data_IF_436223196617
#
_entry.id   IF_436223196617
#
_cell.length_a   1.000
_cell.length_b   1.000
_cell.length_c   1.000
_cell.angle_alpha   90.00
_cell.angle_beta   90.00
_cell.angle_gamma   90.00
#
_symmetry.space_group_name_H-M   'P 1'
#
loop_
_entity.id
_entity.type
_entity.pdbx_description
1 polymer ?
#
# COMPACT_ATOMS: atom_id res chain seq x y z
N UNK A 1 23.13 3.11 5.60
CA UNK A 1 22.95 2.99 6.72
C UNK A 1 24.21 3.91 7.03
N UNK A 2 25.82 3.66 6.97
CA UNK A 2 27.04 4.25 7.07
C UNK A 2 26.80 5.77 7.20
N UNK A 3 26.55 6.57 6.21
CA UNK A 3 26.40 8.09 6.35
C UNK A 3 25.28 8.74 7.32
N UNK A 4 24.38 8.19 7.13
CA UNK A 4 23.31 8.85 8.48
C UNK A 4 23.38 8.61 9.50
N UNK A 5 24.36 7.39 10.17
CA UNK A 5 24.99 6.67 11.21
C UNK A 5 25.79 7.92 11.58
N UNK A 6 26.83 8.28 11.36
CA UNK A 6 28.02 9.02 11.60
C UNK A 6 27.46 10.63 11.97
N UNK A 7 26.45 10.95 10.61
CA UNK A 7 25.56 12.40 10.82
C UNK A 7 24.77 12.33 12.40
N UNK A 8 24.51 11.34 12.59
CA UNK A 8 23.37 11.52 13.80
C UNK A 8 24.04 10.79 15.12
N UNK A 9 25.29 10.61 15.04
CA UNK A 9 25.51 10.05 16.16
C UNK A 9 25.55 10.30 17.78
N UNK A 10 25.58 12.17 17.76
CA UNK A 10 24.92 12.60 18.85
C UNK A 10 24.19 12.66 19.42
N UNK A 11 22.77 12.36 18.64
CA UNK A 11 21.53 12.25 18.75
C UNK A 11 21.06 10.72 18.79
N UNK A 12 21.65 9.88 18.82
CA UNK A 12 21.80 8.62 19.08
C UNK A 12 22.29 8.16 20.59
N UNK A 13 23.10 9.20 21.05
CA UNK A 13 23.85 8.80 22.16
C UNK A 13 23.55 9.65 23.24
N UNK A 14 22.23 10.43 22.99
CA UNK A 14 21.30 11.39 23.36
C UNK A 14 22.19 12.81 24.35
N UNK A 15 23.07 12.68 23.43
CA UNK A 15 23.78 13.62 23.92
C UNK A 15 23.86 15.25 23.26
N UNK A 16 22.67 15.77 24.68
CA UNK A 16 22.20 16.77 24.34
C UNK A 16 23.01 17.96 25.20
N UNK A 17 23.25 19.51 24.93
CA UNK A 17 23.01 20.52 25.50
C UNK A 17 22.06 21.00 26.22
N UNK A 18 21.89 21.00 27.34
CA UNK A 18 20.45 22.14 27.73
C UNK A 18 20.67 23.27 28.04
N UNK A 19 20.24 24.02 27.47
CA UNK A 19 20.49 25.85 27.60
C UNK A 19 18.59 26.38 27.45
N UNK A 20 18.57 26.91 28.73
CA UNK A 20 16.84 27.58 28.76
C UNK A 20 15.36 26.78 28.74
N UNK A 21 16.12 25.32 29.40
CA UNK A 21 14.97 24.00 29.39
C UNK A 21 14.83 23.68 27.89
N UNK A 22 15.59 23.53 27.33
CA UNK A 22 15.64 23.42 26.08
C UNK A 22 16.82 22.50 25.65
N UNK A 23 16.72 21.14 25.09
CA UNK A 23 17.63 20.13 24.71
C UNK A 23 18.09 20.93 22.89
N UNK A 24 19.48 20.46 22.63
CA UNK A 24 20.00 20.67 21.57
C UNK A 24 21.01 19.46 20.98
N UNK A 25 21.04 19.15 19.97
CA UNK A 25 21.79 18.07 19.64
C UNK A 25 22.54 18.44 18.40
N UNK A 26 23.64 17.75 18.34
CA UNK A 26 24.65 18.37 17.26
C UNK A 26 24.29 16.99 16.00
N UNK A 27 23.60 17.60 15.12
CA UNK A 27 23.97 16.44 13.66
C UNK A 27 24.68 17.30 13.06
N UNK A 28 25.76 16.04 12.10
CA UNK A 28 26.83 16.28 11.65
C UNK A 28 26.30 15.90 10.11
N UNK A 29 26.68 17.06 9.13
CA UNK A 29 26.43 17.29 7.54
C UNK A 29 27.52 17.20 6.99
N UNK A 30 28.33 16.24 6.82
CA UNK A 30 29.47 16.11 6.28
C UNK A 30 30.97 16.54 6.81
N UNK A 31 32.09 17.23 6.58
CA UNK A 31 33.07 17.24 7.82
C UNK A 31 33.07 18.42 8.11
N UNK A 32 32.51 19.43 7.70
CA UNK A 32 32.66 20.70 8.71
C UNK A 32 31.16 21.50 8.73
N UNK A 33 30.03 21.15 8.61
CA UNK A 33 28.81 21.59 8.48
C UNK A 33 28.29 20.69 10.04
N UNK A 34 27.85 21.43 11.29
CA UNK A 34 27.67 20.61 12.06
C UNK A 34 26.63 21.42 13.30
N UNK A 35 25.21 21.56 12.69
CA UNK A 35 24.61 22.58 13.50
C UNK A 35 24.34 21.97 14.45
N UNK A 36 23.39 22.86 16.02
CA UNK A 36 22.90 22.66 16.83
C UNK A 36 21.49 22.44 16.59
N UNK A 37 21.22 21.60 16.51
CA UNK A 37 19.21 21.45 16.27
C UNK A 37 18.77 21.18 17.82
N UNK A 38 18.03 22.25 17.58
CA UNK A 38 16.73 21.57 18.90
C UNK A 38 16.21 20.34 18.77
N UNK A 39 15.92 19.68 20.00
CA UNK A 39 15.52 18.31 20.11
C UNK A 39 14.21 18.55 21.16
N UNK A 40 13.12 18.37 20.90
CA UNK A 40 11.53 18.37 21.36
C UNK A 40 11.67 17.03 22.28
N UNK A 41 10.97 17.15 23.42
CA UNK A 41 11.25 16.06 24.59
C UNK A 41 10.37 15.08 24.23
N UNK A 42 9.19 15.37 23.50
CA UNK A 42 8.64 13.82 22.66
C UNK A 42 9.14 13.30 21.56
N UNK A 43 10.37 13.85 21.09
CA UNK A 43 10.92 13.25 19.86
C UNK A 43 11.43 12.22 19.75
N UNK A 44 11.10 10.83 19.44
CA UNK A 44 11.40 9.71 19.40
C UNK A 44 12.38 9.01 17.78
N UNK A 45 13.28 8.29 18.51
CA UNK A 45 13.83 7.53 16.68
C UNK A 45 13.58 6.41 17.06
N UNK A 46 12.79 5.98 15.69
CA UNK A 46 12.60 4.25 15.40
C UNK A 46 13.39 3.62 14.59
N UNK A 47 13.86 3.03 15.05
CA UNK A 47 14.80 2.07 13.55
C UNK A 47 14.39 0.43 12.98
N UNK A 48 14.12 0.31 12.39
CA UNK A 48 13.70 -1.07 11.40
C UNK A 48 14.95 -1.70 11.07
N UNK A 49 15.58 -2.89 11.98
CA UNK A 49 16.77 -3.58 11.22
C UNK A 49 15.86 -5.04 10.76
N UNK A 50 16.05 -5.58 9.59
CA UNK A 50 15.61 -7.05 9.39
C UNK A 50 16.29 -8.13 10.44
N UNK A 51 16.33 -9.19 11.09
CA UNK A 51 16.77 -10.12 11.74
C UNK A 51 17.92 -10.39 11.01
N UNK A 52 18.19 -10.67 9.75
CA UNK A 52 18.89 -11.15 8.94
C UNK A 52 20.69 -10.43 9.03
N UNK A 53 20.09 -9.06 8.65
CA UNK A 53 20.92 -8.22 9.08
C UNK A 53 21.69 -7.49 9.92
N UNK A 54 21.31 -7.92 11.23
CA UNK A 54 21.17 -7.72 12.74
C UNK A 54 23.06 -7.89 12.61
N UNK A 55 23.64 -8.75 12.37
CA UNK A 55 24.88 -9.00 12.67
C UNK A 55 26.09 -7.77 11.75
N UNK A 56 25.39 -7.56 10.84
CA UNK A 56 25.92 -6.53 9.98
C UNK A 56 26.16 -5.36 10.35
N UNK A 57 25.23 -4.78 11.69
CA UNK A 57 25.55 -3.53 12.10
C UNK A 57 26.33 -3.86 13.70
N UNK A 58 26.80 -2.39 13.41
CA UNK A 58 28.00 -2.04 14.44
C UNK A 58 27.82 -2.35 15.68
N UNK A 59 28.79 -2.82 16.40
CA UNK A 59 27.87 -3.10 18.01
C UNK A 59 27.78 -2.17 18.30
N UNK A 60 28.16 -0.57 19.04
CA UNK A 60 28.51 0.73 19.37
C UNK A 60 26.91 1.13 18.77
N UNK A 61 26.55 1.25 17.60
CA UNK A 61 25.24 1.19 17.10
C UNK A 61 24.26 0.95 17.60
N UNK A 62 24.15 -0.50 17.62
CA UNK A 62 23.38 -1.52 18.44
C UNK A 62 23.03 -0.96 19.92
N UNK A 63 24.28 -1.01 20.17
CA UNK A 63 24.29 -0.50 22.03
C UNK A 63 23.20 0.79 21.98
N UNK A 64 23.14 1.35 21.59
CA UNK A 64 22.35 2.73 21.62
C UNK A 64 20.92 2.79 21.33
N UNK A 65 20.31 1.71 20.89
CA UNK A 65 19.08 1.49 21.24
C UNK A 65 18.23 0.20 21.88
N UNK A 66 17.18 0.28 22.56
CA UNK A 66 16.51 -0.65 22.92
C UNK A 66 15.93 -1.83 21.97
N UNK A 67 16.44 -2.77 22.05
CA UNK A 67 15.79 -4.04 20.80
C UNK A 67 14.61 -4.51 21.21
N UNK A 68 13.47 -4.01 20.26
CA UNK A 68 12.15 -4.91 20.48
C UNK A 68 12.39 -5.89 19.06
N UNK A 69 12.61 -7.65 18.97
CA UNK A 69 12.18 -8.28 18.23
C UNK A 69 10.38 -8.01 17.90
N UNK A 70 10.10 -7.70 16.47
CA UNK A 70 8.62 -7.69 16.28
C UNK A 70 8.61 -8.88 15.55
N UNK A 71 7.86 -9.69 15.39
CA UNK A 71 7.10 -11.11 14.80
C UNK A 71 5.89 -10.14 14.00
N UNK A 72 5.37 -9.86 13.08
CA UNK A 72 4.79 -9.05 12.64
C UNK A 72 3.34 -10.32 12.70
N UNK A 73 3.29 -11.85 12.26
CA UNK A 73 2.47 -12.70 12.49
C UNK A 73 2.41 -13.31 13.96
N UNK A 74 3.22 -12.86 14.73
CA UNK A 74 2.84 -12.76 16.45
C UNK A 74 1.99 -11.22 17.01
N UNK A 75 1.83 -10.27 15.61
CA UNK A 75 1.08 -9.21 16.01
C UNK A 75 -0.93 -9.69 15.86
N UNK A 76 -0.80 -10.46 14.56
CA UNK A 76 -2.15 -10.39 14.26
C UNK A 76 -2.91 -11.89 15.18
N UNK A 77 -3.53 -10.84 15.47
CA UNK A 77 -5.27 -11.52 16.15
C UNK A 77 -5.40 -13.05 15.80
N UNK A 78 -5.74 -14.02 16.75
CA UNK A 78 -6.00 -15.27 16.46
C UNK A 78 -7.11 -15.43 15.26
N UNK A 79 -8.76 -14.63 15.92
CA UNK A 79 -9.69 -14.46 15.20
C UNK A 79 -9.33 -14.20 13.67
N UNK A 80 -8.37 -13.10 13.21
CA UNK A 80 -7.69 -12.70 11.53
C UNK A 80 -7.33 -13.19 11.48
N UNK A 81 -6.60 -14.48 11.89
CA UNK A 81 -5.42 -15.33 11.39
C UNK A 81 -6.52 -16.82 10.96
N UNK A 82 -7.93 -16.97 12.17
CA UNK A 82 -8.54 -18.27 11.71
C UNK A 82 -9.07 -17.68 10.03
N UNK A 83 -10.30 -16.10 9.75
CA UNK A 83 -10.71 -15.84 8.92
C UNK A 83 -9.97 -15.99 7.88
N UNK A 84 -8.70 -15.20 7.51
CA UNK A 84 -7.52 -15.49 6.77
C UNK A 84 -6.68 -17.29 6.01
N UNK A 85 -7.24 -17.74 7.25
CA UNK A 85 -6.98 -19.42 6.95
C UNK A 85 -7.89 -19.81 6.32
N UNK A 86 -9.37 -19.80 6.39
CA UNK A 86 -10.47 -20.37 5.51
C UNK A 86 -10.92 -19.30 4.26
N UNK A 87 -9.88 -18.06 4.44
CA UNK A 87 -9.91 -17.98 3.03
C UNK A 87 -9.45 -18.31 2.06
N UNK A 88 -8.01 -18.77 2.54
CA UNK A 88 -6.73 -18.95 1.74
C UNK A 88 -7.61 -20.62 1.32
N UNK A 89 -7.94 -21.30 2.19
CA UNK A 89 -8.43 -22.65 2.04
C UNK A 89 -9.42 -22.76 0.77
N UNK A 90 -10.55 -21.70 1.15
CA UNK A 90 -11.27 -21.44 -0.27
C UNK A 90 -10.40 -21.03 -1.66
N UNK A 91 -9.45 -19.92 -1.20
CA UNK A 91 -8.71 -20.01 -2.78
C UNK A 91 -8.33 -20.79 -3.35
N UNK A 92 -7.54 -21.72 -2.61
CA UNK A 92 -7.13 -23.16 -3.13
C UNK A 92 -8.08 -24.01 -3.58
N UNK A 93 -9.56 -23.96 -3.38
CA UNK A 93 -10.46 -24.93 -3.87
C UNK A 93 -10.48 -24.44 -5.62
N UNK A 94 -10.57 -23.26 -5.32
CA UNK A 94 -10.26 -22.69 -7.03
C UNK A 94 -9.85 -23.22 -8.03
N UNK A 95 -8.25 -23.75 -7.77
CA UNK A 95 -7.59 -24.30 -8.42
C UNK A 95 -8.18 -26.01 -8.66
N UNK A 96 -7.75 -26.05 -10.17
CA UNK A 96 -7.97 -27.41 -10.16
C UNK A 96 -6.92 -28.56 -9.48
N UNK A 97 -7.58 -29.95 -9.00
CA UNK A 97 -7.01 -30.68 -8.53
C UNK A 97 -5.25 -31.14 -8.79
N UNK A 98 -6.02 -30.91 -9.92
CA UNK A 98 -4.95 -32.20 -11.00
C UNK A 98 -3.96 -30.93 -11.89
N UNK A 99 -3.09 -30.33 -11.64
CA UNK A 99 -2.38 -29.54 -11.95
C UNK A 99 -1.36 -29.84 -12.36
N UNK A 100 -1.51 -30.10 -13.83
CA UNK A 100 0.39 -29.83 -14.51
C UNK A 100 1.30 -28.68 -14.06
N UNK A 101 2.61 -29.31 -14.23
CA UNK A 101 3.69 -27.99 -14.12
C UNK A 101 3.55 -26.84 -15.11
N UNK A 102 2.35 -26.17 -16.01
CA UNK A 102 1.94 -24.92 -16.58
C UNK A 102 0.70 -24.56 -16.54
N UNK A 103 0.25 -25.17 -14.91
CA UNK A 103 -1.13 -24.63 -14.95
C UNK A 103 -1.21 -23.25 -13.68
N UNK A 104 -2.13 -22.28 -14.09
CA UNK A 104 -1.65 -20.83 -13.42
C UNK A 104 -2.03 -20.79 -11.78
N UNK A 105 -0.81 -20.16 -11.45
CA UNK A 105 -1.17 -20.27 -9.60
C UNK A 105 -1.84 -19.33 -8.79
N UNK A 106 -2.16 -19.25 -7.78
CA UNK A 106 -3.15 -17.64 -7.17
C UNK A 106 -2.45 -16.47 -7.59
N UNK A 107 -1.35 -16.30 -7.72
CA UNK A 107 -0.33 -15.14 -8.21
C UNK A 107 -0.85 -14.75 -9.64
N UNK A 108 -1.27 -15.96 -10.46
CA UNK A 108 -1.60 -15.82 -12.15
C UNK A 108 -3.27 -15.25 -11.87
N UNK A 109 -4.35 -15.31 -10.92
CA UNK A 109 -5.46 -15.65 -11.22
C UNK A 109 -5.63 -13.83 -10.54
N UNK A 110 -4.90 -13.43 -9.22
CA UNK A 110 -5.48 -12.32 -8.34
C UNK A 110 -4.18 -11.25 -8.73
N UNK A 111 -4.21 -10.37 -9.05
CA UNK A 111 -2.60 -9.26 -8.90
C UNK A 111 -2.86 -9.00 -7.41
N UNK A 112 -1.29 -9.10 -7.23
CA UNK A 112 -0.82 -8.74 -6.11
C UNK A 112 -0.49 -9.77 -5.06
N UNK A 113 -1.60 -11.49 -5.12
CA UNK A 113 -1.40 -12.31 -4.74
C UNK A 113 -0.44 -12.75 -3.73
N UNK A 114 -0.33 -12.63 -1.91
CA UNK A 114 0.50 -13.07 -1.25
C UNK A 114 -0.36 -13.13 -0.29
N UNK A 115 0.58 -14.36 0.69
CA UNK A 115 -0.49 -14.98 2.26
C UNK A 115 -0.71 -13.59 2.79
N UNK A 116 0.17 -13.22 3.02
CA UNK A 116 0.31 -11.32 3.96
C UNK A 116 -0.74 -10.57 3.73
N UNK A 117 -1.13 -10.82 2.46
CA UNK A 117 -2.02 -9.84 1.82
C UNK A 117 -3.53 -10.00 2.40
N UNK A 118 -3.61 -11.74 2.15
CA UNK A 118 -4.81 -12.19 2.80
C UNK A 118 -5.39 -11.69 4.00
N UNK A 119 -4.39 -11.73 5.05
CA UNK A 119 -4.34 -11.38 6.71
C UNK A 119 -4.97 -9.72 6.27
N UNK A 120 -4.13 -8.98 5.84
CA UNK A 120 -3.72 -7.56 5.80
C UNK A 120 -5.02 -7.02 4.93
N UNK A 121 -6.16 -7.87 4.26
CA UNK A 121 -7.36 -7.68 3.80
C UNK A 121 -8.74 -8.11 4.38
N UNK A 122 -8.32 -9.03 5.09
CA UNK A 122 -9.18 -9.97 6.37
C UNK A 122 -9.17 -8.15 7.86
N UNK A 123 -7.85 -7.56 7.77
CA UNK A 123 -7.63 -7.16 9.15
C UNK A 123 -8.52 -5.90 8.66
N UNK A 124 -8.07 -4.95 7.12
CA UNK A 124 -8.57 -3.67 6.90
C UNK A 124 -10.39 -4.14 6.85
N UNK A 125 -11.09 -5.45 6.20
CA UNK A 125 -12.77 -5.75 5.83
C UNK A 125 -12.97 -5.68 7.40
N UNK A 126 -12.92 -6.29 8.43
CA UNK A 126 -13.07 -6.14 10.02
C UNK A 126 -13.31 -4.75 10.40
N UNK A 127 -11.81 -3.52 10.26
CA UNK A 127 -12.05 -2.28 10.46
C UNK A 127 -13.63 -1.64 9.63
N UNK A 128 -13.21 -1.84 8.46
CA UNK A 128 -14.36 -1.60 7.50
C UNK A 128 -15.78 -1.61 7.67
N UNK A 129 -16.07 -2.88 8.04
CA UNK A 129 -17.48 -3.50 8.87
C UNK A 129 -17.61 -2.97 10.57
N UNK A 130 -16.38 -2.55 10.77
CA UNK A 130 -16.50 -2.01 12.05
C UNK A 130 -16.56 -3.17 13.17
N UNK A 131 -16.36 -4.27 13.27
CA UNK A 131 -16.31 -5.72 13.81
C UNK A 131 -15.21 -5.54 15.44
N UNK A 132 -16.06 -5.97 16.10
CA UNK A 132 -14.95 -5.44 17.42
C UNK A 132 -14.67 -7.45 17.12
N UNK A 133 -13.49 -7.52 17.72
CA UNK A 133 -12.44 -8.68 17.72
C UNK A 133 -13.26 -9.74 18.66
N UNK A 134 -14.38 -9.12 19.78
CA UNK A 134 -15.05 -9.72 20.59
C UNK A 134 -16.08 -10.46 20.61
N UNK A 135 -17.04 -9.84 19.30
CA UNK A 135 -17.44 -9.96 19.02
C UNK A 135 -19.13 -11.21 19.40
N UNK A 136 -19.82 -11.50 20.32
CA UNK A 136 -20.91 -11.91 20.39
C UNK A 136 -21.22 -12.80 19.15
N UNK A 137 -21.65 -12.59 17.91
CA UNK A 137 -22.29 -13.07 16.84
C UNK A 137 -21.18 -13.22 16.10
N UNK A 138 -19.98 -14.06 16.30
CA UNK A 138 -18.98 -14.38 16.13
C UNK A 138 -19.13 -15.23 14.72
N UNK A 139 -19.78 -16.27 14.16
CA UNK A 139 -19.93 -17.05 13.48
C UNK A 139 -20.99 -16.03 11.81
N UNK A 140 -21.79 -15.46 12.35
CA UNK A 140 -22.37 -14.52 11.47
C UNK A 140 -21.96 -13.43 10.47
N UNK A 141 -21.01 -12.65 11.42
CA UNK A 141 -19.95 -11.54 11.21
C UNK A 141 -19.01 -12.69 10.61
N UNK A 142 -18.31 -13.52 11.27
CA UNK A 142 -17.13 -14.26 9.87
C UNK A 142 -17.66 -14.65 8.53
N UNK A 143 -18.60 -14.98 8.32
CA UNK A 143 -19.21 -15.01 7.02
C UNK A 143 -18.99 -13.76 6.55
N UNK A 144 -19.91 -13.26 6.70
CA UNK A 144 -20.26 -11.33 6.42
C UNK A 144 -18.48 -11.09 5.94
N UNK A 145 -17.26 -11.03 6.65
CA UNK A 145 -15.91 -10.64 6.33
C UNK A 145 -15.50 -11.35 5.61
N UNK A 146 -15.96 -12.61 5.31
CA UNK A 146 -15.13 -13.64 4.01
C UNK A 146 -16.32 -13.11 3.05
N UNK A 147 -17.49 -12.56 2.88
CA UNK A 147 -18.25 -12.71 1.29
C UNK A 147 -17.91 -11.42 0.93
N UNK A 148 -17.05 -9.87 1.82
CA UNK A 148 -16.52 -9.37 1.48
C UNK A 148 -15.21 -8.65 1.12
N UNK A 149 -14.56 -10.23 2.06
CA UNK A 149 -12.99 -10.59 1.22
C UNK A 149 -13.31 -10.93 -0.45
N UNK A 150 -13.87 -12.23 0.08
CA UNK A 150 -14.19 -12.49 -1.67
C UNK A 150 -14.65 -11.59 -2.87
N UNK A 151 -15.58 -10.63 -2.54
CA UNK A 151 -15.71 -9.47 -3.04
C UNK A 151 -14.87 -8.59 -3.62
N UNK A 152 -13.58 -7.81 -2.87
CA UNK A 152 -12.38 -7.39 -3.02
C UNK A 152 -11.25 -8.30 -4.05
N UNK A 153 -11.40 -9.26 -3.49
CA UNK A 153 -10.76 -10.42 -4.21
C UNK A 153 -11.23 -10.65 -5.85
N UNK A 154 -12.49 -10.65 -5.84
CA UNK A 154 -12.91 -10.44 -7.39
C UNK A 154 -12.69 -8.89 -8.11
N UNK A 155 -12.46 -8.15 -7.66
CA UNK A 155 -11.92 -6.89 -8.33
C UNK A 155 -10.33 -6.79 -8.72
N UNK A 156 -9.46 -7.81 -8.18
CA UNK A 156 -8.20 -8.09 -8.42
C UNK A 156 -8.17 -9.36 -8.79
N UNK A 157 -9.28 -10.19 -9.52
CA UNK A 157 -9.09 -11.14 -10.01
C UNK A 157 -8.90 -11.03 -11.78
N UNK A 158 -7.34 -11.81 -12.45
CA UNK A 158 -7.93 -11.90 -13.87
C UNK A 158 -8.92 -12.46 -14.79
N UNK A 159 -9.10 -11.99 -16.30
CA UNK A 159 -9.93 -12.47 -16.71
C UNK A 159 -9.48 -14.33 -16.69
N UNK A 160 -8.55 -14.57 -16.50
CA UNK A 160 -8.27 -16.29 -16.25
C UNK A 160 -9.35 -16.61 -15.16
N UNK A 161 -9.57 -16.53 -14.45
CA UNK A 161 -10.56 -16.78 -13.42
C UNK A 161 -11.29 -17.58 -13.97
N UNK A 162 -12.31 -17.05 -14.55
CA UNK A 162 -13.75 -17.69 -15.08
C UNK A 162 -13.21 -18.99 -16.26
N UNK A 163 -12.51 -18.47 -16.50
CA UNK A 163 -11.68 -19.78 -17.67
C UNK A 163 -11.24 -21.16 -16.40
N UNK A 164 -10.87 -20.93 -15.62
CA UNK A 164 -9.67 -21.62 -14.67
C UNK A 164 -11.57 -22.67 -14.00
N UNK A 165 -12.48 -21.39 -13.46
CA UNK A 165 -13.47 -21.67 -12.62
C UNK A 165 -14.09 -23.11 -13.60
N UNK A 166 -14.52 -22.73 -14.81
CA UNK A 166 -15.03 -23.71 -16.31
C UNK A 166 -14.58 -24.66 -15.89
N UNK A 167 -13.25 -24.64 -15.54
CA UNK A 167 -12.76 -26.25 -15.98
C UNK A 167 -13.10 -27.39 -14.73
N UNK A 168 -13.77 -26.80 -13.93
CA UNK A 168 -14.49 -27.94 -12.83
C UNK A 168 -15.86 -27.12 -12.79
N UNK A 169 -16.72 -28.03 -13.10
CA UNK A 169 -18.00 -26.82 -13.50
C UNK A 169 -18.69 -27.86 -12.48
N UNK A 170 -19.31 -26.29 -11.43
CA UNK A 170 -20.30 -27.09 -10.35
C UNK A 170 -21.63 -25.38 -9.78
N UNK A 171 -22.20 -26.07 -9.01
CA UNK A 171 -22.93 -24.54 -8.79
C UNK A 171 -22.56 -23.24 -8.19
N UNK A 172 -21.35 -23.43 -7.82
CA UNK A 172 -20.53 -22.65 -7.25
C UNK A 172 -19.24 -21.68 -7.70
N UNK A 173 -18.89 -22.36 -8.80
CA UNK A 173 -18.16 -22.12 -9.43
C UNK A 173 -18.83 -20.95 -10.48
N UNK A 174 -20.47 -21.59 -10.92
CA UNK A 174 -20.90 -20.74 -11.88
C UNK A 174 -21.34 -19.96 -11.17
N UNK A 175 -21.65 -19.57 -10.31
CA UNK A 175 -22.11 -18.04 -9.34
C UNK A 175 -20.96 -17.39 -9.17
N UNK A 176 -19.43 -17.84 -8.31
CA UNK A 176 -18.56 -17.09 -8.71
C UNK A 176 -18.45 -16.33 -10.10
N UNK A 177 -18.34 -17.29 -11.21
CA UNK A 177 -17.95 -16.34 -12.80
C UNK A 177 -19.48 -15.47 -12.84
N UNK A 178 -20.87 -15.61 -12.70
CA UNK A 178 -21.72 -14.31 -12.48
C UNK A 178 -21.34 -13.43 -12.11
N UNK A 179 -20.75 -13.75 -10.96
CA UNK A 179 -20.45 -12.82 -10.00
C UNK A 179 -19.37 -11.87 -9.99
N UNK A 180 -18.00 -12.08 -10.55
CA UNK A 180 -17.34 -12.14 -11.25
C UNK A 180 -17.78 -10.98 -12.45
N UNK A 181 -18.62 -11.23 -13.46
CA UNK A 181 -18.78 -10.20 -14.68
C UNK A 181 -19.84 -8.93 -13.50
N UNK A 182 -20.99 -9.40 -12.63
CA UNK A 182 -21.07 -8.49 -12.14
C UNK A 182 -20.09 -7.27 -11.42
N UNK A 183 -19.60 -7.66 -11.56
CA UNK A 183 -18.32 -6.77 -10.21
C UNK A 183 -17.46 -6.16 -11.51
N UNK A 184 -17.05 -6.82 -12.49
CA UNK A 184 -16.05 -5.90 -13.39
C UNK A 184 -17.39 -5.17 -14.60
N UNK A 185 -18.12 -5.21 -13.98
CA UNK A 185 -19.48 -4.27 -15.27
C UNK A 185 -19.56 -3.28 -14.16
N UNK A 186 -19.58 -3.20 -13.39
CA UNK A 186 -19.54 -2.26 -12.52
C UNK A 186 -18.02 -0.96 -11.93
N UNK A 187 -17.05 -2.02 -12.01
CA UNK A 187 -15.70 -1.47 -12.09
C UNK A 187 -15.17 -0.48 -13.43
N UNK A 188 -15.61 -0.47 -14.54
CA UNK A 188 -15.41 0.47 -15.77
C UNK A 188 -14.25 1.60 -15.04
N UNK A 189 -13.03 1.98 -15.76
CA UNK A 189 -12.51 2.75 -15.68
C UNK A 189 -13.28 4.49 -15.29
N UNK A 190 -14.30 4.46 -16.34
CA UNK A 190 -14.63 6.03 -16.77
C UNK A 190 -15.73 6.35 -15.67
N UNK A 191 -16.67 5.07 -15.20
CA UNK A 191 -17.40 4.76 -14.22
C UNK A 191 -17.11 5.44 -12.87
N UNK A 192 -15.41 5.13 -12.34
CA UNK A 192 -15.13 4.84 -10.86
C UNK A 192 -14.26 6.86 -11.10
N UNK A 193 -13.96 7.17 -12.55
CA UNK A 193 -12.98 8.39 -12.37
C UNK A 193 -15.06 9.64 -11.93
N UNK A 194 -15.91 9.13 -12.83
CA UNK A 194 -17.08 9.96 -12.38
C UNK A 194 -17.52 9.85 -10.85
N UNK A 195 -17.67 8.47 -10.24
CA UNK A 195 -18.22 8.49 -9.42
C UNK A 195 -17.40 9.16 -8.26
N UNK A 196 -15.93 8.88 -8.15
CA UNK A 196 -14.92 9.68 -7.86
C UNK A 196 -14.99 11.24 -7.84
N UNK A 197 -15.42 11.64 -9.07
CA UNK A 197 -15.75 13.13 -8.65
C UNK A 197 -16.77 13.91 -8.30
N UNK A 198 -17.68 12.97 -8.47
CA UNK A 198 -19.48 13.20 -8.08
C UNK A 198 -19.33 13.25 -6.49
N UNK A 199 -18.68 12.51 -5.56
CA UNK A 199 -18.41 12.69 -4.26
C UNK A 199 -17.19 13.96 -4.15
N UNK A 200 -18.32 14.45 -3.33
CA UNK A 200 -18.09 16.26 -2.49
C UNK A 200 -16.93 15.73 -1.51
N UNK A 201 -16.85 15.02 -1.08
CA UNK A 201 -15.69 14.53 0.24
C UNK A 201 -14.48 13.82 -0.41
N UNK A 202 -13.61 13.68 0.73
CA UNK A 202 -12.12 13.48 0.12
C UNK A 202 -12.42 12.19 -1.46
N UNK A 203 -11.41 12.48 -2.30
CA UNK A 203 -11.62 11.20 -3.24
C UNK A 203 -10.48 9.96 -2.97
N UNK A 204 -11.43 9.05 -2.70
CA UNK A 204 -10.19 7.92 -2.00
C UNK A 204 -9.02 7.32 -3.12
N UNK A 205 -7.77 7.93 -2.35
CA UNK A 205 -6.34 6.71 -3.32
C UNK A 205 -6.84 5.73 -4.27
N UNK A 206 -6.15 5.30 -5.48
CA UNK A 206 -6.28 3.93 -5.83
C UNK A 206 -4.97 3.64 -6.70
N UNK A 207 -5.35 2.38 -6.23
CA UNK A 207 -4.20 1.60 -7.76
C UNK A 207 -4.66 0.81 -8.45
N UNK A 208 -4.85 0.94 -9.44
CA UNK A 208 -4.90 0.35 -10.57
C UNK A 208 -4.02 -0.34 -11.59
N UNK A 209 -4.05 -1.69 -11.71
CA UNK A 209 -3.13 -2.86 -12.38
C UNK A 209 -3.78 -2.60 -13.60
N UNK A 210 -3.22 -2.74 -14.82
CA UNK A 210 -3.20 -2.64 -16.53
C UNK A 210 -2.93 -3.42 -17.29
N UNK A 211 -3.28 -4.51 -17.82
CA UNK A 211 -2.64 -5.34 -18.85
C UNK A 211 -2.33 -4.40 -20.37
N UNK A 212 -2.90 -3.19 -20.19
CA UNK A 212 -2.92 -2.37 -21.43
C UNK A 212 -1.29 -1.86 -21.80
N UNK A 213 -0.75 -2.08 -22.74
CA UNK A 213 0.06 -1.42 -23.60
C UNK A 213 0.24 -0.23 -23.95
N UNK A 214 -0.73 0.49 -23.91
CA UNK A 214 -0.95 1.73 -24.55
C UNK A 214 -0.63 2.80 -23.61
N UNK A 215 0.42 3.77 -23.82
CA UNK A 215 1.31 4.53 -23.13
C UNK A 215 0.38 5.90 -23.98
N UNK A 216 -0.48 6.03 -24.55
CA UNK A 216 -1.02 7.19 -25.40
C UNK A 216 -1.69 7.38 -23.95
N UNK A 217 -1.95 8.74 -24.32
CA UNK A 217 -2.62 9.97 -23.40
C UNK A 217 -4.22 9.24 -23.36
N UNK A 218 -4.51 8.90 -22.07
CA UNK A 218 -5.96 8.54 -21.92
C UNK A 218 -7.72 9.80 -22.50
N UNK A 219 -7.74 8.96 -24.00
CA UNK A 219 -8.71 9.88 -24.29
C UNK A 219 -9.65 10.10 -24.03
N UNK A 220 -10.81 11.53 -23.57
CA UNK A 220 -11.97 11.49 -22.90
C UNK A 220 -11.79 11.88 -21.30
N UNK A 221 -10.60 12.10 -20.92
CA UNK A 221 -10.77 12.61 -19.63
C UNK A 221 -11.07 13.35 -19.11
N UNK A 222 -11.84 13.80 -18.00
CA UNK A 222 -12.50 15.53 -17.38
C UNK A 222 -11.43 16.57 -17.24
N UNK A 223 -12.09 17.91 -17.35
CA UNK A 223 -10.99 18.53 -16.95
C UNK A 223 -10.54 18.63 -15.67
N UNK A 224 -11.20 17.97 -15.16
CA UNK A 224 -11.05 17.95 -13.26
C UNK A 224 -9.81 16.57 -13.12
N UNK A 225 -9.40 15.85 -14.39
CA UNK A 225 -8.01 15.02 -14.25
C UNK A 225 -7.23 15.42 -14.91
N UNK A 226 -5.56 15.21 -14.41
CA UNK A 226 -4.73 15.75 -14.74
C UNK A 226 -4.13 13.88 -14.92
N UNK A 227 -3.40 14.21 -16.18
CA UNK A 227 -2.84 12.53 -16.58
C UNK A 227 -1.20 12.91 -16.83
N UNK A 228 -0.34 12.33 -15.50
CA UNK A 228 1.10 11.89 -15.24
C UNK A 228 1.98 10.86 -15.66
N UNK A 229 2.67 10.95 -16.52
CA UNK A 229 4.01 9.59 -16.44
C UNK A 229 5.27 9.87 -14.75
N UNK A 230 5.59 9.10 -14.44
CA UNK A 230 6.58 8.80 -13.53
C UNK A 230 7.89 9.30 -14.14
N UNK A 231 7.81 8.71 -15.20
CA UNK A 231 9.43 9.16 -15.79
C UNK A 231 9.49 10.37 -16.54
N UNK A 232 8.66 11.15 -16.66
CA UNK A 232 8.79 12.57 -16.58
C UNK A 232 9.42 13.67 -15.49
N UNK A 233 9.48 12.82 -14.23
CA UNK A 233 10.26 13.76 -13.08
C UNK A 233 11.59 13.10 -13.50
N UNK A 234 12.76 14.24 -13.33
CA UNK A 234 14.25 13.42 -13.29
C UNK A 234 14.61 13.50 -12.02
N UNK A 235 13.99 14.32 -10.99
CA UNK A 235 14.34 14.24 -9.50
C UNK A 235 13.36 14.35 -8.84
N UNK A 236 13.80 13.46 -7.52
CA UNK A 236 12.46 13.40 -6.14
C UNK A 236 12.03 14.70 -6.28
N UNK A 237 13.02 15.86 -6.33
CA UNK A 237 12.67 17.03 -5.43
C UNK A 237 10.91 17.66 -6.81
N UNK A 238 11.37 17.00 -7.89
CA UNK A 238 10.19 17.74 -9.13
C UNK A 238 9.16 16.74 -8.82
N UNK A 239 9.25 15.52 -8.83
CA UNK A 239 7.92 14.58 -8.12
C UNK A 239 7.40 15.42 -6.59
N UNK A 240 7.98 15.62 -5.35
CA UNK A 240 7.35 16.26 -4.17
C UNK A 240 7.04 17.38 -5.09
N UNK A 241 7.44 18.42 -5.73
CA UNK A 241 7.00 19.90 -5.80
C UNK A 241 5.65 19.74 -6.52
N UNK A 242 5.30 18.44 -7.54
CA UNK A 242 4.28 18.32 -8.12
C UNK A 242 3.02 17.79 -7.32
N UNK A 243 3.63 17.01 -6.22
CA UNK A 243 2.36 16.25 -5.26
C UNK A 243 2.15 17.71 -4.30
N UNK A 244 2.92 18.19 -3.77
CA UNK A 244 2.91 19.59 -3.23
C UNK A 244 2.18 21.03 -4.05
N UNK A 245 2.00 20.83 -5.21
CA UNK A 245 1.64 21.61 -5.60
C UNK A 245 0.13 21.24 -6.23
N UNK A 246 -0.16 19.94 -6.47
CA UNK A 246 -1.59 19.28 -6.85
C UNK A 246 -2.49 19.79 -5.55
N UNK A 247 -2.16 19.04 -4.44
CA UNK A 247 -2.56 19.35 -2.83
C UNK A 247 -3.39 20.43 -2.43
N UNK A 248 -2.54 21.97 -2.81
CA UNK A 248 -2.31 23.14 -2.25
C UNK A 248 -3.10 23.98 -3.57
N UNK A 249 -2.82 23.28 -4.77
CA UNK A 249 -3.99 24.20 -5.91
C UNK A 249 -4.99 24.54 -5.81
N UNK A 250 -5.66 25.74 -6.29
CA UNK A 250 -7.20 26.26 -6.40
C UNK A 250 -7.52 26.01 -7.59
N UNK A 251 -6.74 25.31 -8.81
CA UNK A 251 -7.03 24.40 -10.14
C UNK A 251 -8.43 23.45 -9.88
N UNK A 252 -9.29 23.54 -11.25
CA UNK A 252 -9.94 22.72 -10.90
C UNK A 252 -9.95 21.26 -10.88
N UNK A 253 -8.54 20.74 -11.27
CA UNK A 253 -8.16 19.61 -11.25
C UNK A 253 -8.15 19.36 -10.01
N UNK A 254 -8.96 17.88 -9.27
CA UNK A 254 -9.27 17.38 -8.18
C UNK A 254 -8.75 15.60 -8.93
N UNK A 255 -8.10 15.11 -9.45
CA UNK A 255 -7.63 14.09 -9.69
C UNK A 255 -5.93 14.01 -10.42
N UNK A 256 -5.86 13.47 -9.93
CA UNK A 256 -4.21 13.09 -10.86
C UNK A 256 -3.28 11.68 -11.07
N UNK A 257 -3.94 11.37 -12.10
CA UNK A 257 -3.32 9.78 -12.62
C UNK A 257 -1.82 10.12 -13.19
N UNK A 258 -0.80 9.00 -12.15
CA UNK A 258 -0.02 8.47 -12.34
C UNK A 258 0.19 7.34 -12.84
N UNK A 259 1.00 7.52 -14.20
CA UNK A 259 1.56 6.29 -14.50
C UNK A 259 2.48 6.01 -14.29
N UNK A 260 2.89 4.75 -14.02
CA UNK A 260 3.88 3.96 -13.66
C UNK A 260 4.32 2.24 -14.78
N UNK A 261 5.44 2.48 -15.19
CA UNK A 261 5.73 1.37 -16.06
C UNK A 261 6.40 0.63 -14.72
N UNK A 262 5.81 -0.21 -14.97
CA UNK A 262 6.09 -1.51 -14.07
C UNK A 262 7.95 -1.71 -14.21
N UNK A 263 8.06 -1.74 -15.52
CA UNK A 263 9.06 -2.68 -16.08
C UNK A 263 10.63 -2.12 -16.11
N UNK A 264 10.21 -1.05 -16.22
CA UNK A 264 10.94 0.12 -15.99
C UNK A 264 11.19 1.40 -15.01
N UNK A 265 10.39 1.03 -14.34
CA UNK A 265 10.45 2.13 -13.29
C UNK A 265 10.06 1.66 -11.71
N UNK A 266 10.16 0.18 -11.32
CA UNK A 266 10.16 -0.23 -10.31
C UNK A 266 10.54 0.13 -9.36
N UNK A 267 12.38 0.60 -9.51
CA UNK A 267 13.32 1.10 -8.83
C UNK A 267 13.16 2.08 -7.97
N UNK A 268 12.21 2.89 -8.86
CA UNK A 268 11.42 4.65 -7.81
C UNK A 268 10.42 4.34 -7.68
N UNK A 269 9.87 3.23 -7.15
CA UNK A 269 8.34 2.87 -6.91
C UNK A 269 8.66 3.72 -5.15
N UNK A 270 9.92 3.07 -4.50
CA UNK A 270 9.76 3.13 -2.96
C UNK A 270 9.69 4.71 -2.44
N UNK A 271 10.64 5.34 -3.69
CA UNK A 271 10.70 6.90 -3.73
C UNK A 271 9.50 7.56 -3.96
N UNK A 272 8.75 6.99 -4.80
CA UNK A 272 7.27 7.64 -5.32
C UNK A 272 6.27 7.27 -3.83
N UNK A 273 6.18 6.31 -3.21
CA UNK A 273 5.63 5.70 -2.23
C UNK A 273 5.74 7.10 -1.09
N UNK A 274 7.27 6.98 -0.91
CA UNK A 274 7.55 8.13 0.41
C UNK A 274 7.30 9.75 0.24
N UNK A 275 6.79 10.00 -1.20
CA UNK A 275 7.07 11.22 -1.56
C UNK A 275 4.99 11.28 -1.53
N UNK A 276 3.84 10.18 -1.49
CA UNK A 276 3.05 10.42 -1.50
C UNK A 276 2.13 10.35 -0.22
N UNK A 277 3.22 9.38 0.88
CA UNK A 277 2.69 9.74 2.06
C UNK A 277 3.14 10.72 2.74
N UNK A 278 4.28 11.17 2.28
CA UNK A 278 4.38 12.63 3.39
C UNK A 278 3.73 13.65 2.93
N UNK A 279 3.56 13.85 1.55
CA UNK A 279 3.16 15.15 1.11
C UNK A 279 1.78 14.98 1.30
N UNK A 280 0.62 13.55 1.51
CA UNK A 280 -1.04 13.33 1.45
C UNK A 280 -1.44 14.52 2.04
N UNK A 281 -2.25 14.92 2.17
CA UNK A 281 -3.35 16.18 3.02
C UNK A 281 -4.77 15.64 3.29
N UNK A 282 -4.58 14.66 4.13
CA UNK A 282 -6.39 13.66 4.16
C UNK A 282 -7.22 14.57 4.75
N UNK A 283 -7.61 16.55 4.23
CA UNK A 283 -8.34 17.10 4.61
C UNK A 283 -8.80 17.52 2.74
N UNK A 284 -8.17 17.37 2.14
CA UNK A 284 -8.38 17.71 0.61
C UNK A 284 -9.23 17.05 -0.10
N UNK A 285 -10.03 17.55 -0.86
CA UNK A 285 -10.93 17.03 -2.22
C UNK A 285 -10.48 16.42 -3.19
N UNK A 286 -9.29 16.12 -3.19
CA UNK A 286 -8.02 15.94 -4.06
C UNK A 286 -7.73 14.78 -3.97
N UNK A 287 -7.25 13.53 -4.97
CA UNK A 287 -7.06 12.41 -5.32
C UNK A 287 -5.78 12.00 -5.50
N UNK A 288 -5.04 11.11 -5.43
CA UNK A 288 -4.18 10.40 -6.61
C UNK A 288 -4.11 8.71 -6.89
N UNK A 289 -4.24 8.67 -8.45
CA UNK A 289 -4.45 7.66 -8.21
C UNK A 289 -3.15 6.82 -9.35
N UNK A 290 -2.78 5.83 -8.92
CA UNK A 290 -1.62 4.96 -9.53
C UNK A 290 -2.12 3.93 -10.48
N UNK A 291 -1.41 3.97 -11.25
CA UNK A 291 -1.72 3.46 -12.47
C UNK A 291 -0.64 2.76 -13.17
N UNK A 292 -0.47 1.47 -12.87
CA UNK A 292 0.73 0.12 -13.52
C UNK A 292 0.36 -0.37 -14.84
N UNK A 293 1.08 -0.29 -15.29
CA UNK A 293 1.29 -1.09 -16.55
C UNK A 293 2.53 -2.10 -16.44
#
# INVERSE_FOLDING_TARGET
>A
MGHVYDNLYDLFNQNFAVSARKKYCRIALGVLYHPRCLVHDDFYCVVFIHKRDLDKCDPPFLNRFEKHLIDIEALIHPRHKSVAHDLHMWLKTLLPKNLGKHFPLLQHLFVDYRQDQICNLVIETFEQLNIAIDDEEADKRHQDVINHCQRKLLRTASFDLPLVLSLQPNFEHQNLIDHYYEVHESVSFVKSIETALDTETNIIHRIIDTYTQNFHTIDGLPESVEEIKLSTFKTELELTNKIKQHYQSSRKIRLLLIRVDYHDEHQHILSLKHVLLNEHVQTSNRGVWLIFH
#
